data_IF_874969760011
#
_entry.id   IF_874969760011
#
_cell.length_a   1.000
_cell.length_b   1.000
_cell.length_c   1.000
_cell.angle_alpha   90.00
_cell.angle_beta   90.00
_cell.angle_gamma   90.00
#
_symmetry.space_group_name_H-M   'P 1'
#
loop_
_entity.id
_entity.type
_entity.pdbx_description
1 polymer ?
#
# COMPACT_ATOMS: atom_id res chain seq x y z
N UNK A 1 10.04 5.48 18.01
CA UNK A 1 9.45 4.01 18.23
C UNK A 1 9.03 3.42 16.95
N UNK A 2 10.10 2.27 16.53
CA UNK A 2 10.15 1.61 15.13
C UNK A 2 8.65 0.87 15.67
N UNK A 3 7.52 0.83 15.32
CA UNK A 3 6.63 -0.34 14.57
C UNK A 3 6.84 -1.40 13.91
N UNK A 4 7.79 -2.19 14.32
CA UNK A 4 7.95 -3.57 13.59
C UNK A 4 6.70 -4.27 14.00
N UNK A 5 5.46 -3.91 12.98
CA UNK A 5 4.89 -5.01 12.37
C UNK A 5 4.99 -6.01 12.14
N UNK A 6 5.24 -7.10 12.96
CA UNK A 6 6.09 -8.36 12.89
C UNK A 6 5.58 -9.12 11.87
N UNK A 7 4.98 -9.10 10.72
CA UNK A 7 4.53 -9.63 9.18
C UNK A 7 5.57 -10.74 9.35
N UNK A 8 4.69 -12.19 8.81
CA UNK A 8 5.70 -12.68 7.88
C UNK A 8 6.34 -12.73 7.11
N UNK A 9 7.33 -12.18 6.77
CA UNK A 9 8.30 -12.43 5.13
C UNK A 9 7.84 -13.49 4.11
N UNK A 10 7.22 -12.87 3.89
CA UNK A 10 6.31 -14.19 2.56
C UNK A 10 7.98 -14.07 2.05
N UNK A 11 8.15 -15.41 1.23
CA UNK A 11 9.64 -16.14 0.95
C UNK A 11 9.83 -15.44 -0.44
N UNK A 12 11.15 -15.19 -0.81
CA UNK A 12 11.11 -14.69 -2.02
C UNK A 12 10.60 -15.99 -2.76
N UNK A 13 10.13 -15.65 -3.77
CA UNK A 13 10.06 -16.90 -5.16
C UNK A 13 11.07 -17.10 -5.83
N UNK A 14 11.84 -18.20 -6.30
CA UNK A 14 12.74 -18.57 -7.28
C UNK A 14 12.37 -17.95 -8.37
N UNK A 15 11.78 -17.95 -8.85
CA UNK A 15 10.88 -17.71 -10.21
C UNK A 15 9.24 -17.30 -10.17
N UNK A 16 9.11 -16.12 -11.07
CA UNK A 16 7.68 -16.10 -11.59
C UNK A 16 7.66 -16.40 -13.28
N UNK A 17 6.26 -16.40 -13.35
CA UNK A 17 5.89 -16.46 -14.29
C UNK A 17 5.15 -15.25 -14.96
N UNK A 18 5.40 -14.44 -16.14
CA UNK A 18 4.81 -13.22 -16.62
C UNK A 18 4.43 -13.87 -18.11
N UNK A 19 3.50 -12.67 -18.58
CA UNK A 19 2.79 -12.90 -20.13
C UNK A 19 4.27 -13.12 -21.27
N UNK A 20 5.07 -12.42 -20.80
CA UNK A 20 6.35 -13.07 -22.13
C UNK A 20 7.29 -14.34 -21.26
N UNK A 21 6.92 -14.56 -20.09
CA UNK A 21 7.91 -16.47 -20.12
C UNK A 21 8.62 -16.35 -18.31
N UNK A 22 8.87 -17.54 -18.24
CA UNK A 22 9.37 -17.07 -16.70
C UNK A 22 10.90 -16.11 -16.60
N UNK A 23 10.49 -15.58 -15.32
CA UNK A 23 12.10 -14.77 -14.76
C UNK A 23 12.33 -15.48 -13.52
N UNK A 24 13.72 -15.88 -13.17
CA UNK A 24 14.50 -16.08 -12.62
C UNK A 24 14.70 -14.75 -11.55
N UNK A 25 14.68 -14.92 -10.82
CA UNK A 25 14.73 -13.75 -9.40
C UNK A 25 16.67 -14.14 -9.37
N UNK A 26 17.18 -15.05 -9.64
CA UNK A 26 18.86 -14.83 -9.68
C UNK A 26 19.06 -14.69 -10.86
N UNK A 27 18.36 -14.07 -12.10
CA UNK A 27 18.79 -13.97 -13.28
C UNK A 27 18.00 -13.18 -14.10
N UNK A 28 17.96 -11.56 -13.12
CA UNK A 28 17.00 -10.65 -13.42
C UNK A 28 17.48 -9.95 -15.02
N UNK A 29 16.40 -9.24 -15.95
CA UNK A 29 17.61 -8.29 -16.47
C UNK A 29 18.34 -7.13 -16.20
N UNK A 30 19.49 -6.73 -17.06
CA UNK A 30 20.11 -6.32 -16.33
C UNK A 30 20.47 -4.91 -15.86
N UNK A 31 18.93 -4.52 -16.63
CA UNK A 31 18.48 -2.83 -15.51
C UNK A 31 17.61 -3.43 -14.27
N UNK A 32 17.85 -4.28 -13.73
CA UNK A 32 16.60 -4.94 -12.89
C UNK A 32 17.39 -5.47 -11.27
N UNK A 33 17.82 -4.98 -10.40
CA UNK A 33 18.17 -5.87 -9.18
C UNK A 33 17.15 -6.39 -8.43
N UNK A 34 16.97 -7.07 -7.70
CA UNK A 34 16.30 -7.09 -6.41
C UNK A 34 16.89 -6.68 -5.21
N UNK A 35 15.47 -6.38 -5.01
CA UNK A 35 15.62 -5.35 -3.45
C UNK A 35 14.87 -6.64 -2.35
N UNK A 36 15.83 -7.24 -1.93
CA UNK A 36 15.18 -8.61 -0.64
C UNK A 36 14.24 -8.32 -0.27
N UNK A 37 14.21 -7.09 0.35
CA UNK A 37 13.42 -6.28 1.75
C UNK A 37 12.51 -6.26 1.42
N UNK A 38 11.86 -5.63 0.61
CA UNK A 38 10.76 -5.53 -0.35
C UNK A 38 10.12 -6.79 -1.39
N UNK A 39 11.01 -7.92 -1.75
CA UNK A 39 10.43 -8.64 -2.26
C UNK A 39 10.07 -8.20 -3.49
N UNK A 40 10.86 -6.88 -4.18
CA UNK A 40 10.07 -6.64 -5.41
C UNK A 40 12.03 -6.44 -6.62
N UNK A 41 11.48 -6.69 -8.29
CA UNK A 41 12.72 -6.75 -9.00
C UNK A 41 12.96 -4.88 -9.26
N UNK A 42 13.34 -4.37 -9.55
CA UNK A 42 13.57 -2.54 -9.21
C UNK A 42 14.65 -2.27 -10.17
N UNK A 43 14.47 -1.18 -10.92
CA UNK A 43 15.54 -0.52 -11.69
C UNK A 43 16.52 0.07 -10.27
N UNK A 44 18.03 0.02 -10.18
CA UNK A 44 18.79 0.58 -9.62
C UNK A 44 18.83 1.72 -8.82
N UNK A 45 19.02 2.06 -7.80
CA UNK A 45 18.53 3.63 -7.09
C UNK A 45 16.61 3.64 -6.46
N UNK A 46 16.15 2.82 -7.12
CA UNK A 46 15.21 2.77 -6.81
C UNK A 46 15.17 2.00 -5.15
N UNK A 47 14.31 3.07 -4.41
CA UNK A 47 14.18 2.10 -2.98
C UNK A 47 12.91 2.59 -2.10
N UNK A 48 12.25 1.63 -1.24
CA UNK A 48 11.24 1.21 -0.73
C UNK A 48 11.06 1.34 0.69
N UNK A 49 9.93 0.92 1.19
CA UNK A 49 9.92 0.12 2.49
C UNK A 49 8.19 0.06 2.82
N UNK A 50 8.20 -1.60 2.83
CA UNK A 50 6.80 -1.97 3.42
C UNK A 50 6.22 -0.85 4.49
N UNK A 51 4.98 -0.84 4.45
CA UNK A 51 4.56 0.50 5.08
C UNK A 51 2.71 -0.39 5.77
N UNK A 52 2.58 -1.71 5.29
CA UNK A 52 1.31 -2.24 5.67
C UNK A 52 1.45 -3.50 5.27
N UNK A 53 0.79 -4.24 5.79
CA UNK A 53 0.44 -5.82 4.99
C UNK A 53 -1.06 -6.05 5.47
N UNK A 54 -1.44 -6.65 4.18
CA UNK A 54 -3.08 -6.78 4.55
C UNK A 54 -3.03 -7.81 5.68
N UNK A 55 -4.01 -7.63 6.61
CA UNK A 55 -4.43 -8.48 7.92
C UNK A 55 -4.62 -9.49 7.68
N UNK A 56 -5.51 -9.62 6.78
CA UNK A 56 -5.78 -11.21 5.83
C UNK A 56 -5.05 -11.56 4.90
N UNK A 57 -3.86 -12.52 4.84
CA UNK A 57 -2.70 -12.73 3.40
C UNK A 57 -3.71 -13.39 2.56
N UNK A 58 -5.10 -14.18 2.61
CA UNK A 58 -5.58 -14.56 1.95
C UNK A 58 -7.08 -13.78 0.93
N UNK A 59 -6.86 -12.66 1.80
CA UNK A 59 -7.21 -11.50 1.20
C UNK A 59 -6.76 -10.27 0.79
N UNK A 60 -6.90 -8.97 0.89
CA UNK A 60 -5.86 -7.88 0.05
C UNK A 60 -6.62 -6.55 0.34
N UNK A 61 -5.52 -5.40 0.09
CA UNK A 61 -5.43 -4.52 0.18
C UNK A 61 -5.90 -3.73 -1.47
N UNK A 62 -7.18 -3.00 -1.26
CA UNK A 62 -7.62 -2.93 -2.70
C UNK A 62 -7.07 -1.10 -2.59
N UNK A 63 -7.45 -1.04 -3.94
CA UNK A 63 -7.29 1.19 -4.67
C UNK A 63 -6.83 1.53 -3.82
N UNK A 64 -5.51 1.31 -3.28
CA UNK A 64 -4.53 2.39 -2.46
C UNK A 64 -3.88 3.42 -3.26
N UNK A 65 -4.27 4.68 -2.52
CA UNK A 65 -4.26 5.71 -3.21
C UNK A 65 -3.11 6.81 -1.85
N UNK A 66 -2.11 7.11 -2.56
CA UNK A 66 -1.22 8.52 -2.05
C UNK A 66 -1.83 9.62 -2.73
N UNK A 67 -2.03 10.85 -1.59
CA UNK A 67 -1.65 12.24 -1.77
C UNK A 67 -0.56 12.81 -0.76
N UNK A 68 -0.60 14.05 -1.63
CA UNK A 68 0.13 15.40 -0.85
C UNK A 68 -0.61 16.23 -0.84
N UNK A 69 -0.73 16.16 0.91
CA UNK A 69 -1.41 17.39 1.40
C UNK A 69 -1.02 18.55 0.88
N UNK A 70 -1.81 19.98 1.54
CA UNK A 70 -1.12 21.36 1.12
C UNK A 70 0.05 21.33 2.44
N UNK A 71 -0.05 21.20 3.45
CA UNK A 71 1.19 21.26 4.52
C UNK A 71 2.26 20.60 4.01
N UNK A 72 2.46 19.98 2.79
CA UNK A 72 3.54 18.63 2.84
C UNK A 72 3.60 17.44 3.13
N UNK A 73 2.67 17.42 3.82
CA UNK A 73 2.04 15.71 4.70
C UNK A 73 2.05 14.71 3.34
N UNK A 74 1.72 13.22 3.74
CA UNK A 74 1.64 12.48 2.80
C UNK A 74 0.27 11.64 3.27
N UNK A 75 -0.31 11.56 2.83
CA UNK A 75 -1.76 10.36 3.64
C UNK A 75 -1.75 9.22 2.68
N UNK A 76 -1.36 8.07 2.95
CA UNK A 76 -1.85 7.03 2.17
C UNK A 76 -3.29 6.09 2.57
N UNK A 77 -4.45 6.11 1.45
CA UNK A 77 -5.09 5.14 2.17
C UNK A 77 -5.23 4.35 1.27
N UNK A 78 -6.16 2.94 1.89
CA UNK A 78 -6.48 1.70 1.31
C UNK A 78 -7.40 0.90 2.02
N UNK A 79 -8.96 0.83 1.13
CA UNK A 79 -9.41 -0.45 1.80
C UNK A 79 -9.05 -1.82 2.32
N UNK A 80 -8.57 -2.86 3.63
CA UNK A 80 -7.77 -3.76 3.85
C UNK A 80 -9.15 -5.06 4.50
N UNK A 81 -8.97 -5.93 3.69
CA UNK A 81 -10.15 -7.30 4.03
C UNK A 81 -10.64 -7.48 2.05
N UNK A 82 -11.81 -7.52 1.99
CA UNK A 82 -12.04 -8.59 0.55
C UNK A 82 -12.58 -7.01 -0.18
N UNK A 83 -12.43 -6.84 -1.35
CA UNK A 83 -13.02 -6.22 -2.57
C UNK A 83 -14.53 -5.57 -2.03
N UNK A 84 -15.24 -4.37 -2.47
CA UNK A 84 -16.31 -3.85 -2.07
C UNK A 84 -17.37 -4.72 -2.61
N UNK A 85 -18.72 -4.93 -2.31
CA UNK A 85 -19.18 -5.97 -3.53
C UNK A 85 -19.15 -7.03 -3.20
N UNK A 86 -18.64 -8.08 -2.73
CA UNK A 86 -18.39 -9.49 -2.22
C UNK A 86 -19.34 -10.05 -1.57
N UNK A 87 -19.77 -9.40 -0.56
CA UNK A 87 -20.51 -9.75 0.58
C UNK A 87 -22.11 -8.34 1.09
N UNK A 88 -22.99 -9.03 1.77
CA UNK A 88 -23.50 -7.88 2.02
C UNK A 88 -23.25 -7.82 3.26
N UNK A 89 -22.11 -8.12 4.48
CA UNK A 89 -22.31 -7.82 6.01
C UNK A 89 -20.14 -7.24 5.36
N UNK A 90 -20.48 -6.42 6.61
CA UNK A 90 -19.24 -5.57 6.34
C UNK A 90 -17.67 -6.74 5.98
N UNK A 91 -17.00 -6.31 5.76
CA UNK A 91 -16.11 -7.22 5.31
C UNK A 91 -14.12 -6.49 4.69
N UNK A 92 -14.42 -5.15 5.06
CA UNK A 92 -13.01 -4.49 4.30
C UNK A 92 -13.16 -3.20 5.89
N UNK A 93 -11.82 -2.51 6.12
CA UNK A 93 -11.97 -0.75 6.63
C UNK A 93 -10.94 -0.50 5.92
N UNK A 94 -11.39 0.75 5.54
CA UNK A 94 -10.55 2.25 5.11
C UNK A 94 -9.84 2.07 6.22
N UNK A 95 -8.03 1.97 5.89
CA UNK A 95 -7.34 2.02 6.45
C UNK A 95 -6.83 3.81 6.32
N UNK A 96 -5.85 4.54 7.23
CA UNK A 96 -5.05 5.21 6.65
C UNK A 96 -4.10 5.34 7.32
N UNK A 97 -2.64 6.07 7.01
CA UNK A 97 -1.16 6.03 6.87
C UNK A 97 -1.18 7.90 6.62
N UNK A 98 -0.44 8.20 7.71
CA UNK A 98 0.25 9.78 7.68
C UNK A 98 1.81 9.76 7.93
N UNK A 99 2.46 10.51 6.78
CA UNK A 99 3.92 10.98 6.82
C UNK A 99 3.98 12.02 6.91
N UNK A 100 4.95 12.79 7.63
CA UNK A 100 5.48 14.40 8.12
C UNK A 100 6.83 14.55 7.27
N UNK A 101 7.21 13.28 7.27
CA UNK A 101 8.37 13.20 6.64
C UNK A 101 8.99 12.76 5.19
N UNK A 102 7.85 13.24 4.58
CA UNK A 102 8.04 12.91 3.23
C UNK A 102 8.16 11.05 2.52
N UNK A 103 7.73 10.57 3.78
CA UNK A 103 7.26 9.12 3.33
C UNK A 103 8.28 8.02 3.75
N UNK A 104 9.18 8.61 4.89
CA UNK A 104 10.83 7.97 6.00
C UNK A 104 9.78 7.52 6.80
N UNK A 105 8.76 7.68 7.68
CA UNK A 105 8.29 7.13 8.73
C UNK A 105 6.80 7.34 8.40
N UNK A 106 6.03 7.02 8.81
CA UNK A 106 4.18 6.61 8.53
C UNK A 106 3.81 6.35 10.44
N UNK A 107 2.93 7.23 10.44
CA UNK A 107 2.37 7.18 11.57
C UNK A 107 0.69 6.27 11.05
N UNK A 108 0.25 5.19 11.70
CA UNK A 108 -0.77 4.37 11.91
C UNK A 108 -0.55 3.18 11.99
N UNK A 109 -2.06 2.16 11.63
CA UNK A 109 -2.87 2.67 10.72
C UNK A 109 -3.99 3.04 11.41
N UNK A 110 -4.63 3.74 11.11
CA UNK A 110 -6.14 4.38 11.94
C UNK A 110 -7.19 4.26 11.02
N UNK A 111 -8.15 3.97 11.46
CA UNK A 111 -9.61 3.71 10.56
C UNK A 111 -9.98 4.93 10.16
N UNK A 112 -10.14 4.96 8.76
CA UNK A 112 -10.20 6.82 7.99
C UNK A 112 -11.62 7.04 8.01
N UNK A 113 -12.62 6.07 8.49
CA UNK A 113 -14.02 5.99 8.60
C UNK A 113 -15.07 5.11 9.68
N UNK A 114 -15.39 5.36 10.58
CA UNK A 114 -16.31 4.47 11.51
C UNK A 114 -17.77 4.38 11.32
N UNK A 115 -17.51 3.65 9.62
CA UNK A 115 -18.63 2.76 9.08
C UNK A 115 -18.83 1.39 9.02
N UNK A 116 -20.27 1.46 8.93
CA UNK A 116 -21.17 -0.31 9.33
C UNK A 116 -21.03 -0.91 7.48
N UNK A 117 -20.48 -0.37 6.43
CA UNK A 117 -20.33 -1.08 5.43
C UNK A 117 -18.90 -0.88 4.60
N UNK A 118 -18.84 -1.59 4.20
CA UNK A 118 -17.36 -2.01 2.92
C UNK A 118 -17.53 -0.78 2.27
N UNK A 119 -15.83 -0.14 1.86
CA UNK A 119 -15.62 0.81 1.19
C UNK A 119 -14.67 0.07 0.29
N UNK A 120 -15.41 1.15 -0.99
CA UNK A 120 -14.55 1.55 -2.01
C UNK A 120 -13.20 2.37 -2.20
N UNK A 121 -11.62 2.83 -2.81
CA UNK A 121 -11.08 2.98 -2.63
C UNK A 121 -11.67 4.80 -3.26
N UNK A 122 -11.11 5.99 -2.19
CA UNK A 122 -11.35 7.14 -2.72
C UNK A 122 -10.40 7.42 -3.60
N UNK A 123 -10.76 8.77 -4.37
CA UNK A 123 -9.62 9.00 -4.89
C UNK A 123 -9.55 10.45 -4.50
N UNK A 124 -8.69 11.15 -3.60
CA UNK A 124 -8.37 12.34 -2.87
C UNK A 124 -8.43 13.41 -3.66
N UNK A 125 -9.44 14.47 -3.70
CA UNK A 125 -9.07 15.87 -4.63
C UNK A 125 -8.63 16.78 -3.60
N UNK A 126 -7.39 17.02 -4.03
CA UNK A 126 -6.38 18.25 -3.35
C UNK A 126 -6.51 19.54 -4.27
N UNK A 127 -7.85 20.49 -4.24
CA UNK A 127 -7.65 21.38 -4.92
C UNK A 127 -6.53 22.52 -4.79
N UNK A 128 -5.90 22.76 -5.34
CA UNK A 128 -4.95 24.00 -5.28
C UNK A 128 -5.16 25.22 -4.56
N UNK A 129 -4.55 25.34 -3.63
CA UNK A 129 -4.61 26.62 -2.25
C UNK A 129 -5.92 25.99 -1.33
N UNK A 130 -6.45 24.75 -1.46
CA UNK A 130 -6.77 24.38 -0.16
C UNK A 130 -6.37 24.00 0.99
N UNK A 131 -6.66 23.61 1.95
CA UNK A 131 -6.21 22.97 3.12
C UNK A 131 -6.97 21.90 3.36
N UNK A 132 -7.97 21.37 2.60
CA UNK A 132 -9.16 20.18 2.50
C UNK A 132 -9.01 19.16 1.32
N UNK A 133 -8.43 18.08 1.79
CA UNK A 133 -8.49 16.74 1.02
C UNK A 133 -10.21 16.59 1.16
N UNK A 134 -10.66 16.17 -0.08
CA UNK A 134 -12.17 15.90 -0.49
C UNK A 134 -12.09 14.39 -0.72
N UNK A 135 -12.87 13.32 -0.69
CA UNK A 135 -12.86 11.90 -0.71
C UNK A 135 -14.40 11.82 -1.29
N UNK A 136 -14.17 11.54 -2.71
CA UNK A 136 -15.67 11.04 -3.37
C UNK A 136 -15.94 9.24 -3.69
#
# INVERSE_FOLDING_TARGET
MNSSTGGVRMPLLEQIRIATGTVESAALPADLQLDRDLGLACVPGLSGQVVHNARDPEKGLFESRGTRMANGDYLLMFPDGNHYGRTRDKDNDMLAYRSRDRGRTWDGPDPAFYINYSQHGLNPLHPAGSERVYAF
#
